data_IF_345218871730
#
_entry.id   IF_345218871730
#
_cell.length_a   1.000
_cell.length_b   1.000
_cell.length_c   1.000
_cell.angle_alpha   90.00
_cell.angle_beta   90.00
_cell.angle_gamma   90.00
#
_symmetry.space_group_name_H-M   'P 1'
#
loop_
_entity.id
_entity.type
_entity.pdbx_description
1 polymer ?
#
# COMPACT_ATOMS: atom_id res chain seq x y z
N UNK A 1 -12.05 2.15 5.39
CA UNK A 1 -11.36 1.72 3.82
C UNK A 1 -9.99 1.93 4.27
N UNK A 2 -9.51 0.36 4.08
CA UNK A 2 -7.72 -0.26 4.22
C UNK A 2 -7.25 0.92 2.85
N UNK A 3 -7.77 1.04 2.30
CA UNK A 3 -7.32 1.68 0.76
C UNK A 3 -6.79 3.26 1.11
N UNK A 4 -7.86 3.64 2.34
CA UNK A 4 -7.43 4.97 2.66
C UNK A 4 -6.20 5.19 3.62
N UNK A 5 -6.15 4.54 4.27
CA UNK A 5 -4.80 4.17 5.20
C UNK A 5 -3.55 4.04 4.50
N UNK A 6 -3.81 3.37 3.28
CA UNK A 6 -2.69 2.92 2.55
C UNK A 6 -2.05 3.73 2.07
N UNK A 7 -3.02 4.32 1.16
CA UNK A 7 -2.47 5.74 0.14
C UNK A 7 -2.35 7.26 1.35
N UNK A 8 -2.75 6.92 2.13
CA UNK A 8 -2.05 8.20 3.71
C UNK A 8 -0.46 7.67 4.31
N UNK A 9 -0.47 6.79 4.17
CA UNK A 9 0.83 5.87 4.46
C UNK A 9 1.98 6.47 3.40
N UNK A 10 1.51 6.08 2.38
CA UNK A 10 2.52 6.00 1.11
C UNK A 10 2.79 7.57 0.94
N UNK A 11 1.58 8.21 0.97
CA UNK A 11 1.74 10.02 1.01
C UNK A 11 2.21 10.70 1.91
N UNK A 12 2.95 9.97 3.70
CA UNK A 12 3.45 10.62 4.34
C UNK A 12 4.62 9.83 4.64
N UNK A 13 4.97 9.10 3.88
CA UNK A 13 6.43 8.45 3.70
C UNK A 13 6.99 9.28 2.68
N UNK A 14 6.69 9.33 1.86
CA UNK A 14 6.94 10.22 0.51
C UNK A 14 6.84 12.07 0.42
N UNK A 15 5.97 12.45 1.27
CA UNK A 15 6.06 14.00 2.12
C UNK A 15 6.96 13.82 2.46
N UNK A 16 6.81 13.29 3.77
CA UNK A 16 8.13 13.22 5.02
C UNK A 16 9.39 13.21 4.38
N UNK A 17 9.78 12.52 3.89
CA UNK A 17 10.92 12.08 3.08
C UNK A 17 11.58 13.43 2.15
N UNK A 18 10.82 14.03 1.56
CA UNK A 18 10.76 15.14 0.85
C UNK A 18 10.90 16.61 1.24
N UNK A 19 9.93 16.79 2.24
CA UNK A 19 10.37 17.70 3.06
C UNK A 19 11.28 18.17 4.19
N UNK A 20 11.89 16.89 4.23
CA UNK A 20 13.52 16.90 5.07
C UNK A 20 14.20 17.37 3.98
N UNK A 21 14.31 17.08 3.14
CA UNK A 21 15.55 17.87 1.67
C UNK A 21 16.67 17.06 1.99
N UNK A 22 16.99 16.14 3.10
CA UNK A 22 17.75 15.26 3.22
C UNK A 22 17.84 14.41 2.19
N UNK A 23 17.29 13.80 1.50
CA UNK A 23 17.30 12.89 0.27
C UNK A 23 17.69 13.65 -0.93
N UNK A 24 18.27 13.08 -1.86
CA UNK A 24 18.60 13.50 -3.28
C UNK A 24 18.03 12.92 -3.87
N UNK A 25 17.37 13.37 -5.32
CA UNK A 25 16.51 13.38 -6.41
C UNK A 25 16.72 11.99 -6.40
N UNK A 26 17.20 10.89 -6.95
CA UNK A 26 17.15 9.67 -7.17
C UNK A 26 16.84 8.49 -6.42
N UNK A 27 16.95 9.05 -4.79
CA UNK A 27 16.65 8.26 -3.63
C UNK A 27 14.87 8.47 -3.64
N UNK A 28 14.63 10.17 -3.97
CA UNK A 28 13.28 10.24 -3.84
C UNK A 28 12.20 9.25 -5.10
N UNK A 29 13.02 9.57 -6.47
CA UNK A 29 12.36 8.77 -7.79
C UNK A 29 12.43 6.99 -7.30
N UNK A 30 13.70 6.26 -6.23
CA UNK A 30 13.30 5.02 -6.51
C UNK A 30 12.62 4.92 -5.05
N UNK A 31 11.84 5.59 -4.38
CA UNK A 31 11.14 5.49 -3.16
C UNK A 31 9.48 5.33 -3.69
N UNK A 32 9.67 6.12 -4.20
CA UNK A 32 8.45 6.69 -5.44
C UNK A 32 8.11 5.14 -6.22
N UNK A 33 9.28 4.70 -6.69
CA UNK A 33 8.65 3.33 -7.51
C UNK A 33 8.36 1.96 -6.75
N UNK A 34 9.35 2.46 -5.18
CA UNK A 34 9.07 1.37 -4.43
C UNK A 34 7.69 0.99 -3.94
N UNK A 35 7.21 2.47 -3.55
CA UNK A 35 5.53 2.97 -3.08
C UNK A 35 4.46 2.35 -3.84
N UNK A 36 4.60 2.43 -5.56
CA UNK A 36 3.54 2.30 -6.68
C UNK A 36 3.87 0.86 -6.28
N UNK A 37 5.41 0.05 -6.16
CA UNK A 37 5.25 -1.67 -6.35
C UNK A 37 4.51 -2.25 -4.85
N UNK A 38 5.04 -1.36 -3.72
CA UNK A 38 3.99 -1.50 -2.85
C UNK A 38 2.57 -1.72 -2.83
N UNK A 39 1.65 -0.42 -3.39
CA UNK A 39 0.98 -0.48 -3.31
C UNK A 39 -0.28 -1.79 -4.31
N UNK A 40 0.54 -1.83 -5.64
CA UNK A 40 0.59 -3.03 -6.58
C UNK A 40 0.24 -4.02 -5.86
N UNK A 41 1.20 -4.79 -5.04
CA UNK A 41 1.45 -5.65 -4.14
C UNK A 41 0.13 -5.69 -3.03
N UNK A 42 -0.28 -5.23 -2.59
CA UNK A 42 -1.44 -4.82 -1.45
C UNK A 42 -2.69 -4.95 -2.70
N UNK A 43 -2.93 -4.42 -3.54
CA UNK A 43 -3.97 -4.84 -4.21
C UNK A 43 -3.93 -6.38 -4.62
N UNK A 44 -2.99 -6.76 -4.58
CA UNK A 44 -2.98 -8.35 -5.36
C UNK A 44 -3.55 -9.30 -3.74
N UNK A 45 -3.37 -8.26 -2.83
CA UNK A 45 -3.12 -9.55 -1.33
C UNK A 45 -5.40 -9.78 -1.28
N UNK A 46 -6.03 -9.24 -2.24
CA UNK A 46 -6.85 -9.20 -2.26
C UNK A 46 -8.27 -7.84 -1.99
N UNK A 47 -9.66 -8.27 -1.84
CA UNK A 47 -10.25 -6.92 -1.32
C UNK A 47 -10.41 -6.76 0.27
N UNK A 48 -9.94 -5.65 0.88
CA UNK A 48 -10.11 -5.87 2.43
C UNK A 48 -11.64 -5.56 2.44
N UNK A 49 -12.49 -4.85 1.65
CA UNK A 49 -13.97 -4.72 1.66
C UNK A 49 -14.82 -6.17 0.62
N UNK A 50 -13.76 -7.13 0.81
CA UNK A 50 -14.25 -8.33 0.67
C UNK A 50 -15.46 -8.67 1.49
N UNK A 51 -16.71 -9.50 1.82
CA UNK A 51 -17.64 -10.14 2.85
C UNK A 51 -16.93 -11.59 2.64
N UNK A 52 -16.98 -11.93 4.33
CA UNK A 52 -16.86 -12.75 4.76
C UNK A 52 -17.76 -13.84 3.80
N UNK A 53 -17.68 -14.83 2.83
CA UNK A 53 -18.47 -15.44 2.15
C UNK A 53 -18.44 -17.04 3.51
N UNK A 54 -19.49 -17.55 3.85
CA UNK A 54 -19.66 -19.04 4.71
C UNK A 54 -18.46 -19.79 3.95
N UNK A 55 -17.55 -20.81 4.43
CA UNK A 55 -16.85 -21.36 3.96
C UNK A 55 -18.40 -22.79 3.77
N UNK A 56 -18.44 -23.47 3.02
CA UNK A 56 -19.59 -24.74 2.84
C UNK A 56 -18.67 -25.58 4.04
N UNK A 57 -19.19 -26.00 5.08
CA UNK A 57 -19.24 -27.19 5.75
C UNK A 57 -19.25 -28.31 4.56
N UNK A 58 -17.75 -28.92 4.27
CA UNK A 58 -18.02 -30.16 3.52
C UNK A 58 -18.54 -31.36 4.78
N UNK A 59 -19.55 -31.72 4.48
CA UNK A 59 -20.19 -32.82 5.67
C UNK A 59 -20.09 -34.28 4.24
N UNK A 60 -18.61 -34.94 5.07
CA UNK A 60 -17.85 -36.49 4.30
C UNK A 60 -19.09 -36.84 5.50
#
# INVERSE_FOLDING_TARGET
>A
MAWLSVFLLCGLTFGGLWWSGRCSRPALELLGAVLMLALAGYAWQGSPNQPGFPVSSHSN
#
